data_IF_275323871277
#
_entry.id   IF_275323871277
#
_cell.length_a   1.000
_cell.length_b   1.000
_cell.length_c   1.000
_cell.angle_alpha   90.00
_cell.angle_beta   90.00
_cell.angle_gamma   90.00
#
_symmetry.space_group_name_H-M   'P 1'
#
loop_
_entity.id
_entity.type
_entity.pdbx_description
1 polymer ?
#
# COMPACT_ATOMS: atom_id res chain seq x y z
N UNK A 1 48.18 16.60 -57.34
CA UNK A 1 48.92 16.99 -56.63
C UNK A 1 48.94 16.42 -54.76
N UNK A 2 49.55 15.28 -54.75
CA UNK A 2 50.34 14.94 -54.02
C UNK A 2 49.84 14.12 -52.83
N UNK A 3 50.02 13.23 -52.62
CA UNK A 3 51.23 11.67 -51.96
C UNK A 3 51.03 12.19 -50.50
N UNK A 4 50.14 11.30 -50.08
CA UNK A 4 50.88 9.78 -48.68
C UNK A 4 51.60 10.40 -48.09
N UNK A 5 51.66 9.53 -46.49
CA UNK A 5 52.50 9.40 -46.04
C UNK A 5 51.63 8.52 -44.50
N UNK A 6 51.83 7.29 -44.84
CA UNK A 6 51.60 6.33 -42.92
C UNK A 6 53.18 6.99 -42.45
N UNK A 7 52.50 6.54 -41.16
CA UNK A 7 53.71 6.33 -39.93
C UNK A 7 53.08 6.08 -38.70
N UNK A 8 53.57 5.14 -38.40
CA UNK A 8 53.32 4.00 -37.16
C UNK A 8 53.92 4.06 -36.35
N UNK A 9 53.29 3.47 -35.27
CA UNK A 9 53.64 3.02 -33.91
C UNK A 9 54.50 3.85 -32.87
N UNK A 10 54.42 3.55 -31.39
CA UNK A 10 54.66 3.64 -30.11
C UNK A 10 53.88 2.80 -29.07
N UNK A 11 53.98 1.65 -28.61
CA UNK A 11 53.77 0.84 -28.19
C UNK A 11 54.80 0.92 -26.71
N UNK A 12 54.07 1.04 -25.32
CA UNK A 12 55.11 1.24 -23.95
C UNK A 12 54.36 0.78 -23.14
N UNK A 13 54.91 -0.63 -22.67
CA UNK A 13 54.55 -1.63 -21.44
C UNK A 13 55.66 -1.04 -20.34
N UNK A 14 55.25 -1.21 -19.04
CA UNK A 14 55.73 -1.09 -18.01
C UNK A 14 54.78 -1.70 -16.66
N UNK A 15 55.19 -3.22 -17.12
CA UNK A 15 55.15 -4.35 -15.70
C UNK A 15 55.85 -3.24 -14.61
N UNK A 16 56.02 -3.37 -12.96
CA UNK A 16 55.47 -4.23 -12.23
C UNK A 16 55.20 -3.97 -11.30
N UNK A 17 54.68 -4.49 -10.30
CA UNK A 17 54.72 -4.72 -8.37
C UNK A 17 54.61 -3.40 -7.81
N UNK A 18 53.42 -3.71 -6.63
CA UNK A 18 53.00 -2.98 -5.86
C UNK A 18 52.46 -4.22 -4.70
N UNK A 19 52.84 -5.37 -4.16
CA UNK A 19 51.90 -6.03 -3.39
C UNK A 19 51.95 -5.14 -1.85
N UNK A 20 50.53 -5.41 -1.58
CA UNK A 20 50.70 -4.55 -0.16
C UNK A 20 49.74 -5.78 0.80
N UNK A 21 50.99 -6.55 1.49
CA UNK A 21 50.84 -7.80 2.43
C UNK A 21 50.95 -6.84 3.81
N UNK A 22 50.52 -7.47 4.75
CA UNK A 22 50.30 -7.00 6.08
C UNK A 22 49.94 -5.99 6.74
N UNK A 23 49.09 -5.82 8.04
CA UNK A 23 48.95 -6.60 9.33
C UNK A 23 48.04 -6.22 9.91
N UNK A 24 47.54 -7.57 10.29
CA UNK A 24 46.36 -7.59 11.67
C UNK A 24 47.52 -7.63 12.89
N UNK A 25 47.01 -6.29 13.74
CA UNK A 25 47.55 -6.39 15.06
C UNK A 25 46.43 -6.25 15.74
N UNK A 26 46.60 -7.32 16.60
CA UNK A 26 45.96 -7.46 17.76
C UNK A 26 46.46 -6.67 19.00
N UNK A 27 45.48 -5.66 19.19
CA UNK A 27 45.52 -5.03 20.63
C UNK A 27 44.56 -5.09 21.20
N UNK A 28 45.29 -6.02 22.74
CA UNK A 28 44.30 -6.19 23.95
C UNK A 28 44.74 -5.55 24.37
N UNK A 29 44.08 -4.26 25.38
CA UNK A 29 43.97 -3.55 26.63
C UNK A 29 42.98 -4.44 27.58
N UNK A 30 43.68 -4.45 28.22
CA UNK A 30 43.06 -4.87 29.58
C UNK A 30 42.67 -3.62 30.29
N UNK A 31 41.77 -3.37 31.02
CA UNK A 31 41.45 -2.42 32.49
C UNK A 31 40.47 -2.07 32.74
N UNK A 32 40.83 -3.30 33.77
CA UNK A 32 39.65 -3.59 34.83
C UNK A 32 39.18 -2.47 36.08
N UNK A 33 38.08 -2.25 36.46
CA UNK A 33 37.99 -1.81 37.22
C UNK A 33 36.54 -2.56 38.16
N UNK A 34 36.72 -2.99 39.46
CA UNK A 34 35.89 -3.26 40.83
C UNK A 34 34.46 -3.21 40.90
N UNK A 35 33.90 -3.77 41.03
CA UNK A 35 32.90 -3.69 42.71
C UNK A 35 32.64 -2.60 43.29
N UNK A 36 31.21 -1.70 43.22
CA UNK A 36 30.71 -1.40 44.31
C UNK A 36 29.48 -1.74 44.14
N UNK A 37 28.91 -3.50 45.24
CA UNK A 37 27.78 -3.66 45.63
C UNK A 37 27.67 -2.82 46.65
N UNK A 38 26.42 -2.29 46.86
CA UNK A 38 26.04 -2.29 48.52
C UNK A 38 24.83 -2.87 49.12
N UNK A 39 24.47 -3.56 49.65
CA UNK A 39 23.63 -3.98 50.88
C UNK A 39 23.02 -2.90 51.54
N UNK A 40 21.66 -2.64 51.71
CA UNK A 40 21.21 -2.43 53.04
C UNK A 40 19.94 -3.50 53.37
N UNK A 41 20.32 -4.21 54.66
CA UNK A 41 19.65 -5.05 55.27
C UNK A 41 18.71 -4.79 56.32
N UNK A 42 17.59 -5.37 56.77
CA UNK A 42 16.45 -5.15 57.90
C UNK A 42 15.93 -4.40 58.77
N UNK A 43 14.64 -4.75 59.46
CA UNK A 43 13.35 -5.13 59.38
C UNK A 43 12.45 -4.92 59.92
N UNK A 44 11.82 -5.37 60.56
CA UNK A 44 9.87 -5.52 60.02
C UNK A 44 8.67 -5.28 60.88
N UNK A 45 7.43 -5.90 60.10
CA UNK A 45 6.42 -5.94 61.46
C UNK A 45 4.96 -5.87 60.54
N UNK A 46 4.42 -7.51 60.29
CA UNK A 46 3.93 -8.40 60.98
C UNK A 46 2.19 -6.96 60.99
N UNK A 47 1.18 -8.29 60.53
CA UNK A 47 0.05 -9.49 60.80
C UNK A 47 -0.79 -9.81 59.97
N UNK A 48 -1.05 -11.02 60.12
CA UNK A 48 -2.24 -11.92 59.57
C UNK A 48 -3.61 -12.51 60.30
N UNK A 49 -4.77 -12.18 60.13
CA UNK A 49 -5.72 -13.40 60.65
C UNK A 49 -6.91 -13.57 59.67
N UNK A 50 -6.84 -14.95 59.81
CA UNK A 50 -8.22 -15.47 59.34
C UNK A 50 -9.57 -15.38 59.49
N UNK A 51 -10.73 -15.96 58.39
CA UNK A 51 -12.05 -15.97 58.73
C UNK A 51 -12.53 -17.12 58.03
N UNK A 52 -13.17 -18.25 58.90
CA UNK A 52 -13.85 -19.02 58.11
C UNK A 52 -15.82 -18.82 58.63
N UNK A 53 -16.60 -19.32 57.42
CA UNK A 53 -17.93 -19.84 57.20
C UNK A 53 -18.26 -20.86 56.59
N UNK A 54 -19.39 -21.18 57.74
CA UNK A 54 -20.01 -22.60 57.32
C UNK A 54 -20.86 -22.69 56.51
N UNK A 55 -21.23 -24.11 55.63
CA UNK A 55 -22.22 -24.57 55.14
C UNK A 55 -24.19 -24.43 55.63
N UNK A 56 -24.87 -24.28 55.20
CA UNK A 56 -26.61 -25.03 55.09
C UNK A 56 -27.29 -23.87 54.71
N UNK A 57 -28.20 -24.60 54.05
CA UNK A 57 -28.73 -26.25 53.13
C UNK A 57 -29.68 -25.06 51.80
N UNK A 58 -29.78 -25.59 50.51
CA UNK A 58 -30.23 -25.55 49.54
C UNK A 58 -31.98 -25.93 49.28
N UNK A 59 -32.79 -24.72 48.73
CA UNK A 59 -34.29 -24.56 48.35
C UNK A 59 -34.12 -25.11 46.42
N UNK A 60 -35.11 -25.76 46.28
CA UNK A 60 -35.11 -26.58 44.59
C UNK A 60 -35.81 -25.18 43.76
N UNK A 61 -34.89 -24.38 42.85
CA UNK A 61 -35.46 -23.63 41.76
C UNK A 61 -35.72 -24.50 40.65
N UNK A 62 -36.63 -24.23 40.37
CA UNK A 62 -37.21 -25.39 39.00
C UNK A 62 -36.55 -24.29 37.86
N UNK A 63 -35.84 -24.86 36.68
CA UNK A 63 -35.27 -24.25 35.62
C UNK A 63 -36.18 -25.12 34.41
N UNK A 64 -36.82 -24.18 33.89
CA UNK A 64 -37.43 -24.40 32.23
C UNK A 64 -36.23 -23.87 31.48
N UNK A 65 -35.56 -25.11 30.59
CA UNK A 65 -34.95 -24.67 29.56
C UNK A 65 -35.71 -23.49 28.36
N UNK A 66 -34.69 -22.87 28.59
CA UNK A 66 -34.85 -21.68 27.63
C UNK A 66 -34.18 -22.39 26.55
N UNK A 67 -33.66 -22.66 25.48
CA UNK A 67 -32.88 -22.82 24.24
C UNK A 67 -32.56 -21.53 23.92
N UNK A 68 -31.40 -21.05 24.16
CA UNK A 68 -30.38 -19.84 23.54
C UNK A 68 -30.12 -20.44 22.38
N UNK A 69 -30.82 -20.24 21.29
CA UNK A 69 -30.01 -20.17 20.02
C UNK A 69 -29.31 -19.07 19.63
N UNK A 70 -27.93 -20.04 20.33
CA UNK A 70 -26.52 -19.06 19.77
C UNK A 70 -26.21 -18.87 18.63
N UNK A 71 -27.22 -17.74 17.69
CA UNK A 71 -26.92 -17.94 16.42
C UNK A 71 -26.08 -16.01 16.20
N UNK A 72 -25.90 -15.57 15.49
CA UNK A 72 -25.27 -14.31 15.56
C UNK A 72 -24.30 -13.54 16.49
N UNK A 73 -23.23 -14.49 16.86
CA UNK A 73 -22.02 -13.58 17.14
C UNK A 73 -20.57 -13.88 16.43
N UNK A 74 -20.25 -15.02 15.16
CA UNK A 74 -19.48 -15.12 14.75
C UNK A 74 -19.22 -14.27 13.09
N UNK A 75 -20.41 -13.59 12.76
CA UNK A 75 -20.01 -12.76 11.73
C UNK A 75 -19.43 -11.59 11.84
N UNK A 76 -19.09 -10.65 13.04
CA UNK A 76 -18.79 -9.63 13.09
C UNK A 76 -17.66 -9.73 13.40
N UNK A 77 -16.47 -10.57 13.36
CA UNK A 77 -15.06 -10.34 13.91
C UNK A 77 -14.50 -11.30 12.15
N UNK A 78 -15.00 -10.78 11.20
CA UNK A 78 -14.74 -11.14 9.68
C UNK A 78 -14.46 -10.27 8.86
N UNK A 79 -14.57 -9.00 9.69
CA UNK A 79 -14.73 -7.54 8.72
C UNK A 79 -14.23 -6.41 9.31
N UNK A 80 -13.06 -6.31 10.61
CA UNK A 80 -12.70 -5.32 10.57
C UNK A 80 -11.66 -5.00 9.35
N UNK A 81 -11.87 -3.85 8.96
CA UNK A 81 -10.11 -2.60 8.57
C UNK A 81 -9.37 -2.77 9.58
N UNK A 82 -8.19 -3.68 9.34
CA UNK A 82 -6.87 -3.56 10.29
C UNK A 82 -6.65 -1.71 10.03
N UNK A 83 -6.22 -1.13 10.90
CA UNK A 83 -5.96 0.18 11.28
C UNK A 83 -4.25 0.16 11.18
N UNK A 84 -4.38 0.53 9.68
CA UNK A 84 -2.58 1.26 9.28
C UNK A 84 -2.55 2.38 9.25
N UNK A 85 -3.15 3.33 10.06
CA UNK A 85 -2.63 4.40 10.44
C UNK A 85 -1.51 4.77 11.06
N UNK A 86 -1.01 5.92 10.42
CA UNK A 86 1.07 5.47 10.36
C UNK A 86 1.57 4.70 9.95
N UNK A 87 1.01 4.04 9.26
CA UNK A 87 1.84 3.04 7.95
C UNK A 87 2.09 3.45 6.90
N UNK A 88 1.43 4.62 6.31
CA UNK A 88 1.22 4.50 5.10
C UNK A 88 2.03 6.18 4.70
N UNK A 89 3.02 6.38 4.29
CA UNK A 89 3.10 7.33 3.33
C UNK A 89 2.96 7.81 2.22
N UNK A 90 2.79 8.57 2.07
CA UNK A 90 1.72 9.09 -0.02
C UNK A 90 2.64 10.38 -0.05
N UNK A 91 2.40 10.68 -1.91
CA UNK A 91 2.29 11.33 -2.45
C UNK A 91 1.14 11.77 -3.38
N UNK A 92 0.82 12.84 -4.03
CA UNK A 92 -0.11 12.62 -4.86
C UNK A 92 -0.42 13.94 -5.23
N UNK A 93 -1.07 13.96 -6.10
CA UNK A 93 -1.36 15.40 -6.71
C UNK A 93 -0.60 16.48 -7.17
N UNK A 94 -0.92 17.92 -6.54
CA UNK A 94 0.07 19.03 -7.05
C UNK A 94 1.03 18.75 -6.12
N UNK A 95 1.79 18.06 -6.30
CA UNK A 95 3.01 17.78 -5.28
C UNK A 95 3.25 17.52 -4.14
N UNK A 96 1.80 17.12 -3.13
CA UNK A 96 1.76 17.04 -2.13
C UNK A 96 2.44 15.87 -1.52
N UNK A 97 3.22 15.69 -0.37
CA UNK A 97 3.81 14.57 0.59
C UNK A 97 3.00 14.39 1.72
N UNK A 98 2.64 13.08 2.14
CA UNK A 98 2.30 12.96 3.20
C UNK A 98 3.56 11.92 3.96
N UNK A 99 4.04 11.91 5.33
CA UNK A 99 5.10 11.01 5.82
C UNK A 99 4.59 10.18 6.62
N UNK A 100 5.16 9.30 7.21
CA UNK A 100 4.46 7.90 7.79
C UNK A 100 3.83 8.54 9.22
N UNK A 101 4.46 9.58 9.79
CA UNK A 101 4.29 10.08 11.19
C UNK A 101 3.06 11.14 10.59
N UNK A 102 2.61 11.42 9.74
CA UNK A 102 1.37 12.69 9.13
C UNK A 102 1.89 13.81 8.69
N UNK A 103 3.30 13.99 8.56
CA UNK A 103 3.64 15.49 8.31
C UNK A 103 3.24 15.86 6.77
N UNK A 104 2.44 16.93 6.67
CA UNK A 104 1.86 17.11 5.16
C UNK A 104 3.40 18.62 4.64
N UNK A 105 3.85 18.13 3.40
CA UNK A 105 4.75 18.89 2.95
C UNK A 105 4.33 19.20 1.31
N UNK A 106 4.77 20.33 0.67
CA UNK A 106 4.86 20.27 -0.90
C UNK A 106 5.84 20.45 -1.22
N UNK A 107 5.97 20.08 -2.24
CA UNK A 107 8.03 19.66 -2.78
C UNK A 107 7.38 20.08 -4.56
N UNK A 108 7.01 21.20 -4.85
CA UNK A 108 6.67 21.35 -6.53
C UNK A 108 8.15 21.41 -7.44
N UNK A 109 8.98 19.94 -7.42
CA UNK A 109 9.79 19.75 -8.19
C UNK A 109 9.43 18.86 -8.96
N UNK A 110 10.34 18.30 -10.45
CA UNK A 110 10.38 17.55 -10.93
C UNK A 110 11.70 16.66 -11.00
N UNK A 111 11.87 16.74 -9.78
CA UNK A 111 13.61 15.74 -9.71
C UNK A 111 13.15 14.71 -9.40
N UNK A 112 14.29 13.77 -9.02
CA UNK A 112 14.12 12.10 -8.41
C UNK A 112 14.61 12.50 -7.04
N UNK A 113 13.66 11.67 -6.51
CA UNK A 113 13.92 11.39 -5.01
C UNK A 113 13.42 10.33 -4.60
N UNK A 114 14.19 10.32 -3.42
CA UNK A 114 14.48 8.69 -2.25
C UNK A 114 13.00 9.25 -1.36
N UNK A 115 11.62 8.63 -1.72
CA UNK A 115 10.39 8.31 -0.97
C UNK A 115 10.82 7.94 0.23
N UNK A 116 11.24 6.63 0.19
CA UNK A 116 11.77 5.58 1.72
C UNK A 116 12.62 4.99 1.20
N UNK A 117 13.47 4.42 2.50
CA UNK A 117 15.05 3.64 2.04
C UNK A 117 14.98 3.23 3.76
N UNK A 118 15.99 2.21 4.18
CA UNK A 118 16.73 1.92 5.40
C UNK A 118 17.50 2.76 5.31
N UNK A 119 17.62 3.58 6.74
CA UNK A 119 18.54 4.58 6.90
C UNK A 119 20.64 3.84 7.05
N UNK A 120 20.44 2.07 7.33
CA UNK A 120 21.51 1.59 7.27
C UNK A 120 21.85 1.29 5.40
N UNK A 121 22.94 1.86 4.96
CA UNK A 121 22.82 1.71 3.86
C UNK A 121 23.60 0.70 3.05
N UNK A 122 24.49 -0.33 4.22
CA UNK A 122 25.16 -1.23 3.97
C UNK A 122 24.23 -2.67 3.08
N UNK A 123 22.72 -2.89 3.96
CA UNK A 123 22.51 -3.61 3.49
C UNK A 123 20.97 -3.48 3.58
N UNK A 124 20.53 -2.24 2.84
CA UNK A 124 19.13 -2.17 2.96
C UNK A 124 18.13 -2.96 2.11
N UNK A 125 17.24 -3.26 2.79
CA UNK A 125 16.01 -4.44 2.19
C UNK A 125 15.06 -3.36 1.22
N UNK A 126 15.02 -2.39 1.19
CA UNK A 126 14.14 -1.58 0.56
C UNK A 126 14.92 -0.38 -0.24
N UNK A 127 14.28 -0.08 -1.32
CA UNK A 127 14.75 1.92 -1.67
C UNK A 127 13.80 2.14 -3.01
N UNK A 128 12.87 2.96 -2.45
CA UNK A 128 11.72 3.43 -3.13
C UNK A 128 12.19 5.30 -3.81
N UNK A 129 12.26 5.22 -5.08
CA UNK A 129 12.41 6.30 -5.08
C UNK A 129 11.44 6.63 -6.69
N UNK A 130 11.06 8.16 -6.79
CA UNK A 130 10.53 8.28 -7.65
C UNK A 130 10.18 9.58 -8.47
N UNK A 131 10.28 9.90 -9.83
CA UNK A 131 10.00 11.26 -10.30
C UNK A 131 8.99 12.04 -11.30
N UNK A 132 8.83 12.95 -10.64
CA UNK A 132 7.47 13.49 -11.37
C UNK A 132 8.03 13.80 -12.89
N UNK A 133 7.12 14.30 -13.93
CA UNK A 133 7.19 14.86 -15.13
C UNK A 133 6.03 15.94 -15.05
N UNK A 134 6.04 17.13 -15.62
CA UNK A 134 5.25 17.69 -16.05
C UNK A 134 4.39 17.69 -17.18
N UNK A 135 3.51 17.34 -17.41
CA UNK A 135 2.70 16.54 -18.89
C UNK A 135 1.61 17.20 -19.03
N UNK A 136 1.19 18.03 -19.95
CA UNK A 136 -0.30 18.57 -20.33
C UNK A 136 -0.80 19.51 -19.11
N UNK A 137 0.12 20.55 -18.12
CA UNK A 137 0.07 20.84 -17.07
C UNK A 137 -0.63 20.10 -16.07
N UNK A 138 0.03 19.18 -16.21
CA UNK A 138 -0.06 18.09 -14.74
C UNK A 138 1.50 17.85 -14.07
N UNK A 139 1.00 17.48 -13.02
CA UNK A 139 2.40 16.47 -12.85
C UNK A 139 2.14 14.92 -12.83
N UNK A 140 2.67 14.40 -13.22
CA UNK A 140 2.17 12.65 -13.47
C UNK A 140 3.77 11.94 -12.96
N UNK A 141 3.57 10.66 -12.14
CA UNK A 141 4.62 10.08 -11.71
C UNK A 141 5.47 9.56 -13.27
N UNK A 142 6.76 9.77 -13.87
CA UNK A 142 7.16 10.04 -14.79
C UNK A 142 7.72 8.55 -14.77
N UNK A 143 8.45 7.93 -13.42
CA UNK A 143 9.30 6.93 -13.50
C UNK A 143 9.85 6.60 -12.17
N UNK A 144 9.48 5.32 -11.62
CA UNK A 144 9.96 5.34 -10.32
C UNK A 144 11.15 3.77 -10.82
N UNK A 145 11.62 3.59 -9.14
CA UNK A 145 12.55 2.89 -9.22
C UNK A 145 12.29 2.32 -7.67
N UNK A 146 11.98 0.76 -7.27
CA UNK A 146 11.31 0.03 -6.62
C UNK A 146 12.74 -1.01 -6.30
N UNK A 147 13.05 -1.24 -5.21
CA UNK A 147 14.11 -2.32 -4.85
C UNK A 147 13.60 -2.94 -3.42
N UNK A 148 13.30 -4.18 -4.06
CA UNK A 148 12.89 -5.34 -2.92
C UNK A 148 13.72 -6.47 -2.54
N UNK A 149 14.37 -6.20 -1.71
CA UNK A 149 15.13 -7.84 -1.44
C UNK A 149 15.96 -8.10 -2.62
N UNK A 150 16.57 -7.08 -3.36
CA UNK A 150 17.73 -7.24 -4.23
C UNK A 150 17.04 -7.55 -5.85
N UNK A 151 15.32 -7.46 -5.81
CA UNK A 151 14.69 -7.20 -7.27
C UNK A 151 14.62 -6.20 -7.12
N UNK A 152 14.59 -5.40 -8.55
CA UNK A 152 14.94 -3.76 -8.98
C UNK A 152 13.68 -3.70 -10.19
N UNK A 153 12.91 -2.94 -9.96
CA UNK A 153 11.27 -2.58 -10.64
C UNK A 153 11.56 -1.53 -10.92
N UNK A 154 11.11 -1.00 -12.06
CA UNK A 154 11.42 0.17 -12.70
C UNK A 154 10.30 0.71 -13.63
N UNK A 155 9.49 1.70 -13.34
CA UNK A 155 8.57 2.35 -14.39
C UNK A 155 9.62 3.26 -15.16
N UNK A 156 9.43 2.67 -16.55
CA UNK A 156 10.05 3.62 -17.36
C UNK A 156 9.22 3.67 -19.10
N UNK A 157 9.23 5.17 -19.71
CA UNK A 157 8.09 5.08 -20.40
C UNK A 157 6.73 4.47 -20.81
N UNK A 158 6.43 4.63 -19.56
CA UNK A 158 4.79 3.46 -19.38
C UNK A 158 5.31 2.07 -19.11
N UNK A 159 6.64 1.49 -18.89
CA UNK A 159 6.59 0.09 -18.77
C UNK A 159 7.28 -0.20 -17.64
N UNK A 160 6.48 -1.25 -17.63
CA UNK A 160 7.27 -1.76 -15.87
C UNK A 160 7.93 -2.53 -16.41
N UNK A 161 9.12 -3.04 -15.57
CA UNK A 161 10.22 -3.49 -16.23
C UNK A 161 10.86 -4.53 -14.22
N UNK A 162 11.40 -5.22 -14.58
CA UNK A 162 12.02 -6.04 -13.33
C UNK A 162 12.72 -6.70 -14.11
N UNK A 163 14.31 -6.45 -12.88
CA UNK A 163 15.50 -6.92 -13.41
C UNK A 163 15.95 -6.42 -15.07
N UNK A 164 15.21 -5.32 -14.86
CA UNK A 164 15.79 -4.98 -16.66
C UNK A 164 15.13 -5.71 -17.85
N UNK A 165 14.34 -6.45 -17.52
CA UNK A 165 12.59 -7.16 -18.30
C UNK A 165 11.70 -6.87 -18.03
N UNK A 166 10.97 -6.91 -19.47
CA UNK A 166 9.50 -6.47 -19.49
C UNK A 166 8.91 -7.46 -18.57
N UNK A 167 7.62 -6.84 -17.62
CA UNK A 167 6.82 -7.90 -16.99
C UNK A 167 5.34 -7.76 -17.66
N UNK A 168 4.91 -8.84 -17.81
CA UNK A 168 3.30 -8.67 -18.32
C UNK A 168 2.65 -8.75 -16.53
N UNK A 169 1.85 -8.28 -16.75
CA UNK A 169 0.99 -8.15 -15.31
C UNK A 169 -0.48 -9.20 -15.32
N UNK A 170 -0.51 -9.99 -14.59
CA UNK A 170 -0.47 -9.82 -13.29
C UNK A 170 1.03 -10.84 -13.18
N UNK A 171 1.95 -10.45 -12.31
CA UNK A 171 3.02 -11.22 -12.24
C UNK A 171 4.12 -11.03 -10.82
N UNK A 172 4.16 -12.80 -10.72
CA UNK A 172 4.89 -13.69 -9.20
C UNK A 172 6.09 -14.00 -9.53
N UNK A 173 7.21 -13.02 -9.26
CA UNK A 173 8.36 -13.44 -9.55
C UNK A 173 9.26 -13.42 -8.22
N UNK A 174 10.45 -13.74 -8.34
CA UNK A 174 11.60 -13.42 -6.92
C UNK A 174 10.95 -13.10 -5.60
N UNK A 175 9.79 -12.97 -5.28
CA UNK A 175 9.12 -12.88 -4.30
C UNK A 175 8.32 -12.18 -4.07
N UNK A 176 8.39 -11.29 -5.73
CA UNK A 176 7.43 -9.74 -5.47
C UNK A 176 6.61 -10.02 -5.97
N UNK A 177 5.43 -9.77 -5.89
CA UNK A 177 4.18 -9.63 -7.14
C UNK A 177 3.70 -8.27 -7.30
N UNK A 178 3.29 -8.50 -8.81
CA UNK A 178 3.18 -7.17 -9.14
C UNK A 178 1.60 -7.58 -10.01
N UNK A 179 0.99 -6.51 -9.33
CA UNK A 179 -1.07 -6.65 -9.42
C UNK A 179 -1.56 -5.28 -10.17
N UNK A 180 -2.79 -5.71 -10.64
CA UNK A 180 -3.07 -4.35 -11.34
C UNK A 180 -4.88 -4.77 -10.68
N UNK A 181 -5.01 -3.82 -10.14
CA UNK A 181 -6.73 -3.43 -10.00
C UNK A 181 -7.27 -2.51 -10.83
N UNK A 182 -8.34 -2.09 -10.55
CA UNK A 182 -9.18 -0.67 -11.07
C UNK A 182 -8.57 0.85 -10.95
N UNK A 183 -7.87 0.62 -9.10
CA UNK A 183 -7.13 1.72 -8.78
C UNK A 183 -5.76 2.10 -9.34
N UNK A 184 -5.24 0.76 -9.12
CA UNK A 184 -3.68 1.07 -9.09
C UNK A 184 -3.09 -0.20 -9.52
N UNK A 185 -1.79 -0.62 -9.67
CA UNK A 185 -1.01 -1.24 -10.11
C UNK A 185 -0.37 -1.39 -8.31
N UNK A 186 -0.57 -2.54 -7.91
CA UNK A 186 0.33 -2.91 -6.38
C UNK A 186 1.66 -3.52 -6.70
N UNK A 187 2.94 -3.24 -6.01
CA UNK A 187 3.32 -4.26 -6.09
C UNK A 187 4.14 -4.44 -4.86
N UNK A 188 4.20 -5.76 -4.37
CA UNK A 188 4.30 -6.01 -2.90
C UNK A 188 5.43 -7.06 -2.67
N UNK A 189 5.99 -7.40 -1.66
CA UNK A 189 7.01 -8.49 -1.27
C UNK A 189 6.32 -8.52 0.48
N UNK A 190 5.92 -10.30 0.20
CA UNK A 190 5.48 -10.75 1.55
C UNK A 190 6.49 -11.01 2.53
N UNK A 191 7.49 -11.19 2.09
CA UNK A 191 9.09 -11.36 2.80
C UNK A 191 8.93 -10.09 3.69
N UNK A 192 8.80 -8.89 3.40
CA UNK A 192 9.07 -7.52 3.61
C UNK A 192 7.96 -6.67 4.75
N UNK A 193 6.52 -7.51 4.02
CA UNK A 193 5.30 -7.11 3.88
C UNK A 193 5.27 -5.48 3.59
N UNK A 194 5.57 -5.28 2.81
CA UNK A 194 5.89 -4.26 2.22
C UNK A 194 5.17 -3.77 0.98
N UNK A 195 4.13 -2.92 1.08
CA UNK A 195 3.51 -2.65 -0.37
C UNK A 195 3.35 -1.33 -0.91
N UNK A 196 3.48 -0.95 -2.67
CA UNK A 196 3.51 0.14 -3.33
C UNK A 196 2.50 0.31 -4.00
N UNK A 197 1.81 1.16 -4.12
CA UNK A 197 0.61 1.54 -4.51
C UNK A 197 0.88 2.52 -5.74
N UNK A 198 0.76 2.76 -6.82
CA UNK A 198 0.83 3.65 -7.54
C UNK A 198 -0.58 3.92 -8.87
N UNK A 199 -1.16 4.85 -8.82
CA UNK A 199 -2.55 5.01 -9.52
C UNK A 199 -2.22 5.28 -11.35
N UNK A 200 -1.20 4.56 -11.12
CA UNK A 200 -1.09 5.08 -12.80
C UNK A 200 -0.66 6.33 -13.43
N UNK A 201 -0.81 7.25 -12.09
CA UNK A 201 -0.89 8.36 -12.61
C UNK A 201 -0.10 9.39 -11.34
N UNK A 202 -0.78 10.25 -11.27
CA UNK A 202 0.34 11.29 -9.79
C UNK A 202 0.32 10.60 -8.30
N UNK A 203 -0.27 9.75 -8.33
CA UNK A 203 -0.30 8.90 -6.90
C UNK A 203 0.44 8.10 -6.29
N UNK A 204 1.44 8.24 -5.71
CA UNK A 204 2.12 7.02 -4.92
C UNK A 204 2.34 6.77 -3.27
N UNK A 205 1.55 5.86 -2.88
CA UNK A 205 1.86 5.38 -1.48
C UNK A 205 2.33 4.31 -1.61
N UNK A 206 3.39 4.15 -0.05
CA UNK A 206 4.37 2.93 0.32
C UNK A 206 3.48 3.11 1.70
N UNK A 207 2.98 1.91 1.83
CA UNK A 207 2.81 1.38 3.59
C UNK A 207 4.03 0.36 3.84
N UNK A 208 4.08 0.06 5.01
CA UNK A 208 5.58 -0.44 5.87
C UNK A 208 4.95 -1.15 7.08
N UNK A 209 5.20 -2.23 7.76
CA UNK A 209 5.09 -2.57 8.84
C UNK A 209 5.78 -2.19 9.78
N UNK A 210 5.21 -1.94 11.18
CA UNK A 210 5.59 -1.06 12.09
C UNK A 210 7.02 -1.81 13.19
N UNK A 211 7.34 -2.90 12.02
CA UNK A 211 9.14 -3.34 12.46
C UNK A 211 9.96 -2.24 11.77
N UNK A 212 9.64 -1.49 10.83
CA UNK A 212 10.53 -0.80 10.40
C UNK A 212 10.66 0.83 11.25
N UNK A 213 10.17 1.10 12.49
CA UNK A 213 9.84 2.18 12.85
C UNK A 213 11.97 2.68 13.08
N UNK A 214 11.77 3.93 13.38
CA UNK A 214 13.11 4.40 13.76
C UNK A 214 14.17 3.92 12.69
N UNK A 215 13.37 3.14 11.70
CA UNK A 215 14.81 2.94 10.61
C UNK A 215 14.84 3.79 9.45
N UNK A 216 13.86 4.31 8.85
CA UNK A 216 14.01 4.52 7.79
C UNK A 216 14.08 5.91 7.45
N UNK A 217 14.54 6.07 6.42
CA UNK A 217 15.24 7.53 5.73
C UNK A 217 14.52 8.02 4.48
N UNK A 218 14.70 9.19 4.12
CA UNK A 218 13.46 9.42 2.60
C UNK A 218 13.03 10.76 2.95
N UNK A 219 12.16 11.14 1.74
CA UNK A 219 11.13 11.77 2.33
C UNK A 219 9.85 11.35 2.73
N UNK A 220 9.61 10.18 3.08
CA UNK A 220 8.67 9.52 4.14
C UNK A 220 9.06 9.60 5.56
N UNK A 221 10.16 10.30 6.14
CA UNK A 221 10.75 10.33 7.44
C UNK A 221 11.37 8.95 7.67
N UNK A 222 11.39 9.33 9.55
CA UNK A 222 11.99 8.39 10.23
C UNK A 222 11.40 6.91 10.61
N UNK A 223 9.96 7.51 10.54
CA UNK A 223 8.83 6.63 11.07
C UNK A 223 9.27 6.44 13.09
N UNK A 224 9.24 7.29 13.12
CA UNK A 224 9.38 7.23 14.55
C UNK A 224 8.01 7.86 15.63
N UNK A 225 6.82 7.89 15.12
CA UNK A 225 5.66 8.19 15.25
C UNK A 225 5.34 9.81 15.85
N UNK A 226 6.63 10.66 15.51
CA UNK A 226 6.44 12.21 16.22
C UNK A 226 6.44 12.68 14.72
N UNK A 227 5.02 13.56 14.81
CA UNK A 227 5.43 14.87 13.73
C UNK A 227 5.59 15.60 13.81
N UNK A 228 6.15 16.56 14.90
CA UNK A 228 6.40 17.73 15.45
C UNK A 228 8.15 17.46 14.93
N UNK A 229 9.38 16.77 14.73
CA UNK A 229 10.62 16.36 14.24
C UNK A 229 10.79 15.82 13.26
N UNK A 230 9.72 15.75 12.20
CA UNK A 230 10.10 15.10 11.10
C UNK A 230 11.09 16.15 10.05
N UNK A 231 11.01 17.45 10.26
CA UNK A 231 11.98 18.05 9.22
C UNK A 231 13.24 18.45 10.09
N UNK A 232 13.36 18.45 11.64
CA UNK A 232 14.21 18.45 12.52
C UNK A 232 15.53 17.79 11.91
N UNK A 233 16.68 17.89 11.62
CA UNK A 233 18.35 17.41 11.67
C UNK A 233 19.01 18.27 12.24
N UNK A 234 19.72 17.39 12.89
CA UNK A 234 21.40 17.85 13.77
C UNK A 234 20.77 18.56 14.50
N UNK A 235 19.79 18.91 15.38
CA UNK A 235 18.89 20.28 16.01
C UNK A 235 18.67 21.14 15.15
N UNK A 236 18.82 21.17 14.03
CA UNK A 236 18.09 22.04 13.07
C UNK A 236 16.76 22.05 12.39
N UNK A 237 15.87 23.00 12.77
CA UNK A 237 14.32 22.62 11.72
C UNK A 237 15.12 23.06 10.08
N UNK A 238 14.60 22.36 9.28
CA UNK A 238 14.41 22.75 8.19
C UNK A 238 13.30 23.33 7.42
N UNK A 239 13.15 23.73 6.32
CA UNK A 239 12.24 23.86 5.28
C UNK A 239 12.00 22.71 4.77
N UNK A 240 10.50 22.73 4.47
CA UNK A 240 10.02 21.92 3.16
C UNK A 240 11.23 21.52 1.75
N UNK A 241 11.88 22.80 1.05
CA UNK A 241 12.39 22.60 -0.15
C UNK A 241 13.91 21.75 0.97
N UNK A 242 14.63 22.63 1.92
CA UNK A 242 15.85 21.81 2.30
C UNK A 242 16.23 20.71 2.46
N UNK A 243 14.85 20.34 3.27
CA UNK A 243 14.28 18.67 3.53
C UNK A 243 14.34 17.92 2.00
N UNK A 244 13.30 18.61 1.20
CA UNK A 244 13.25 18.07 -0.27
C UNK A 244 14.77 17.66 -1.04
N UNK A 245 15.29 18.65 -0.70
CA UNK A 245 17.15 18.93 -1.38
C UNK A 245 18.18 17.72 -0.74
N UNK A 246 17.75 17.22 0.68
CA UNK A 246 18.48 16.29 1.27
C UNK A 246 18.57 14.68 0.27
N UNK A 247 16.63 14.71 0.00
CA UNK A 247 16.61 13.45 -0.29
C UNK A 247 16.49 13.54 -1.81
N UNK A 248 17.03 14.28 -2.67
CA UNK A 248 17.46 14.14 -4.11
C UNK A 248 18.56 13.55 -4.74
N UNK A 249 17.75 12.68 -5.92
CA UNK A 249 19.08 11.71 -6.28
C UNK A 249 18.48 11.88 -7.52
N UNK A 250 18.95 13.26 -8.22
CA UNK A 250 19.12 13.12 -10.27
C UNK A 250 20.18 12.77 -10.14
N UNK A 251 20.49 11.62 -11.18
CA UNK A 251 21.74 11.51 -12.33
C UNK A 251 22.45 13.02 -12.40
N UNK A 252 23.68 12.61 -12.99
CA UNK A 252 24.71 13.85 -13.71
C UNK A 252 24.10 14.67 -14.75
N UNK A 253 23.45 14.10 -15.68
CA UNK A 253 22.75 14.48 -16.94
C UNK A 253 20.94 14.69 -16.60
N UNK A 254 20.62 14.09 -15.41
CA UNK A 254 19.01 14.64 -15.57
C UNK A 254 19.01 15.88 -14.75
N UNK A 255 18.05 16.58 -15.48
CA UNK A 255 17.38 18.23 -14.91
C UNK A 255 15.93 18.47 -13.91
N UNK A 256 16.40 18.66 -13.42
CA UNK A 256 15.01 19.20 -12.65
C UNK A 256 14.57 20.14 -12.54
N UNK A 257 13.19 20.52 -12.77
CA UNK A 257 12.09 21.68 -13.23
C UNK A 257 11.83 22.43 -11.62
N UNK A 258 12.03 23.22 -11.31
CA UNK A 258 11.04 24.52 -9.69
C UNK A 258 9.52 24.38 -10.86
N UNK A 259 8.46 24.40 -10.42
CA UNK A 259 6.97 24.48 -11.09
C UNK A 259 7.15 25.68 -10.09
N UNK A 260 6.55 26.73 -10.58
CA UNK A 260 5.84 27.93 -10.06
C UNK A 260 4.74 28.34 -9.70
N UNK A 261 4.03 27.89 -8.58
CA UNK A 261 3.01 27.41 -7.46
C UNK A 261 2.82 29.16 -7.06
N UNK A 262 0.99 29.40 -7.56
CA UNK A 262 0.67 30.27 -7.28
C UNK A 262 0.60 30.74 -5.66
N UNK A 263 1.03 31.24 -5.21
CA UNK A 263 0.86 31.52 -4.07
C UNK A 263 0.33 32.92 -3.35
N UNK A 264 -0.66 33.69 -3.89
CA UNK A 264 -0.71 35.14 -3.92
C UNK A 264 -2.40 34.99 -3.54
N UNK A 265 -3.35 35.13 -2.38
CA UNK A 265 -3.99 35.33 -1.51
C UNK A 265 -5.20 34.10 -2.27
N UNK A 266 -5.06 32.70 -1.76
CA UNK A 266 -5.66 32.03 -2.10
C UNK A 266 -7.06 31.78 -1.08
N UNK A 267 -6.86 32.84 -0.23
CA UNK A 267 -8.08 32.99 1.09
C UNK A 267 -9.31 32.66 1.31
N UNK A 268 -10.05 32.57 0.02
CA UNK A 268 -11.38 32.40 0.03
C UNK A 268 -11.53 30.94 0.00
N UNK A 269 -11.23 29.63 -0.32
CA UNK A 269 -11.40 28.82 -0.07
C UNK A 269 -11.64 27.46 0.51
N UNK A 270 -11.10 28.07 1.68
CA UNK A 270 -11.16 27.22 3.09
C UNK A 270 -12.47 26.64 2.92
N UNK A 271 -13.84 27.26 3.41
CA UNK A 271 -15.21 27.40 3.46
C UNK A 271 -15.56 25.72 2.47
N UNK A 272 -15.42 26.08 1.73
CA UNK A 272 -15.18 24.88 0.21
C UNK A 272 -15.01 23.69 0.54
N UNK A 273 -13.49 23.98 0.63
CA UNK A 273 -12.49 22.24 1.19
C UNK A 273 -12.97 21.97 2.43
N UNK A 274 -13.54 22.49 3.23
CA UNK A 274 -14.08 21.82 4.63
C UNK A 274 -15.10 21.08 4.04
N UNK A 275 -16.23 22.05 3.40
CA UNK A 275 -17.17 21.39 3.40
C UNK A 275 -17.14 19.91 2.15
N UNK A 276 -16.40 19.80 1.43
CA UNK A 276 -16.11 19.03 0.17
C UNK A 276 -15.49 17.45 1.01
N UNK A 277 -14.59 18.13 1.83
CA UNK A 277 -14.02 16.78 2.95
C UNK A 277 -14.95 16.77 4.00
N UNK A 278 -15.73 17.07 4.39
CA UNK A 278 -16.82 16.48 5.25
C UNK A 278 -17.65 15.49 4.73
N UNK A 279 -17.95 16.05 3.42
CA UNK A 279 -18.88 14.82 2.47
C UNK A 279 -18.19 13.81 2.24
N UNK A 280 -16.96 13.87 2.00
CA UNK A 280 -16.12 12.45 1.77
C UNK A 280 -16.09 12.01 3.32
N UNK A 281 -15.55 12.58 4.08
CA UNK A 281 -15.28 12.20 5.55
C UNK A 281 -16.34 11.57 5.96
N UNK A 282 -17.51 11.55 5.73
CA UNK A 282 -19.14 11.15 6.08
C UNK A 282 -18.79 9.51 6.63
N UNK A 283 -19.61 8.90 7.31
CA UNK A 283 -19.12 7.58 8.38
C UNK A 283 -18.27 7.93 9.23
N UNK A 284 -17.16 6.69 9.49
CA UNK A 284 -16.39 6.49 10.54
C UNK A 284 -14.79 7.27 10.59
N UNK A 285 -14.71 8.26 9.02
CA UNK A 285 -13.41 8.73 8.94
C UNK A 285 -13.12 10.20 10.13
N UNK A 286 -14.14 10.68 10.11
CA UNK A 286 -13.99 12.06 10.70
C UNK A 286 -13.48 11.98 12.09
N UNK A 287 -14.18 10.31 13.01
CA UNK A 287 -13.26 10.15 14.20
C UNK A 287 -11.94 9.54 14.04
N UNK A 288 -11.24 9.45 12.81
CA UNK A 288 -10.09 8.48 12.61
C UNK A 288 -9.09 9.36 11.88
N UNK A 289 -9.18 10.24 11.35
CA UNK A 289 -8.31 11.11 10.72
C UNK A 289 -8.41 12.78 10.76
N UNK A 290 -7.72 13.59 11.10
CA UNK A 290 -7.62 14.57 11.38
C UNK A 290 -7.35 15.52 10.22
N UNK A 291 -8.41 16.38 9.56
CA UNK A 291 -8.73 16.90 8.27
C UNK A 291 -8.06 18.09 7.84
N UNK A 292 -7.10 18.72 8.69
CA UNK A 292 -6.34 19.89 8.62
C UNK A 292 -5.26 20.01 7.68
N UNK A 293 -4.64 19.18 7.70
CA UNK A 293 -3.56 18.92 6.38
C UNK A 293 -4.19 18.77 5.35
N UNK A 294 -5.36 17.95 4.88
CA UNK A 294 -6.18 17.83 3.62
C UNK A 294 -6.56 19.64 3.18
N UNK A 295 -7.43 20.08 4.05
CA UNK A 295 -7.88 20.66 4.05
C UNK A 295 -6.90 22.33 3.65
N UNK A 296 -5.54 22.40 3.92
CA UNK A 296 -4.66 23.31 3.77
C UNK A 296 -4.04 22.60 1.85
N UNK A 297 -3.77 21.63 1.85
CA UNK A 297 -3.60 20.50 0.48
C UNK A 297 -4.53 20.98 -0.87
N UNK A 298 -6.08 20.55 -0.52
CA UNK A 298 -7.03 20.80 -1.27
C UNK A 298 -6.94 22.71 -1.53
N UNK A 299 -7.15 23.65 -0.43
CA UNK A 299 -6.94 25.02 -0.89
C UNK A 299 -5.88 25.07 -1.59
N UNK A 300 -4.24 24.76 -1.47
CA UNK A 300 -3.81 25.05 -2.11
C UNK A 300 -4.14 24.35 -3.70
N UNK A 301 -4.53 22.87 -4.30
CA UNK A 301 -5.23 22.77 -5.10
C UNK A 301 -5.65 23.79 -5.85
N UNK A 302 -6.76 23.93 -5.52
CA UNK A 302 -8.17 25.23 -5.93
C UNK A 302 -7.56 26.58 -6.42
N UNK A 303 -6.19 26.67 -5.68
CA UNK A 303 -5.84 28.24 -5.89
C UNK A 303 -4.61 28.05 -7.23
N UNK A 304 -4.90 26.56 -7.90
CA UNK A 304 -3.49 26.52 -9.10
C UNK A 304 -4.54 26.20 -9.66
N UNK A 305 -6.17 26.07 -9.61
CA UNK A 305 -6.91 24.85 -10.68
C UNK A 305 -6.96 26.15 -11.78
N UNK A 306 -6.85 26.06 -13.05
CA UNK A 306 -6.97 26.64 -14.01
C UNK A 306 -8.08 25.66 -14.82
N UNK A 307 -8.64 24.99 -14.49
CA UNK A 307 -9.52 23.80 -15.11
C UNK A 307 -10.52 23.77 -14.20
N UNK A 308 -11.85 22.73 -14.68
CA UNK A 308 -12.92 22.24 -13.43
C UNK A 308 -12.52 22.32 -12.18
N UNK A 309 -13.04 22.87 -11.07
CA UNK A 309 -12.94 22.83 -9.93
C UNK A 309 -12.94 21.05 -9.61
N UNK A 310 -13.52 20.15 -10.20
CA UNK A 310 -13.57 19.00 -9.83
C UNK A 310 -12.08 18.09 -10.58
N UNK A 311 -11.72 18.73 -11.54
CA UNK A 311 -10.68 18.00 -11.95
C UNK A 311 -9.35 18.68 -10.72
N UNK A 312 -9.42 19.56 -9.92
CA UNK A 312 -8.31 20.06 -9.27
C UNK A 312 -8.44 19.03 -7.86
N UNK A 313 -9.55 18.65 -7.68
CA UNK A 313 -9.82 18.78 -6.33
C UNK A 313 -9.90 16.78 -6.36
N UNK A 314 -9.93 15.85 -7.10
CA UNK A 314 -10.15 15.16 -7.09
C UNK A 314 -9.05 14.16 -6.45
N UNK A 315 -7.75 14.36 -6.41
CA UNK A 315 -6.74 13.77 -6.18
C UNK A 315 -6.08 14.09 -4.71
N UNK A 316 -6.60 15.01 -4.29
CA UNK A 316 -6.88 15.32 -2.79
C UNK A 316 -7.99 14.79 -1.86
N UNK A 317 -9.08 14.94 -2.44
CA UNK A 317 -10.34 13.90 -2.00
C UNK A 317 -10.38 12.28 -1.91
N UNK A 318 -9.69 12.03 -3.14
CA UNK A 318 -9.20 10.31 -3.14
C UNK A 318 -8.35 10.20 -1.79
N UNK A 319 -7.12 10.56 -1.87
CA UNK A 319 -5.94 10.46 -0.93
C UNK A 319 -6.83 10.07 0.29
N UNK A 320 -7.96 11.59 1.06
CA UNK A 320 -8.49 11.84 2.00
C UNK A 320 -9.77 10.20 2.41
N UNK A 321 -9.84 9.55 1.13
CA UNK A 321 -10.91 8.53 1.19
C UNK A 321 -10.25 7.17 1.36
N UNK A 322 -9.04 7.22 0.73
CA UNK A 322 -8.14 6.01 0.76
C UNK A 322 -7.06 5.90 1.87
N UNK A 323 -6.74 7.35 3.01
CA UNK A 323 -6.07 7.09 3.80
C UNK A 323 -7.18 7.13 5.04
N UNK A 324 -8.50 7.05 5.09
CA UNK A 324 -9.69 6.57 5.99
C UNK A 324 -9.99 5.29 5.81
N UNK A 325 -9.54 4.66 4.60
CA UNK A 325 -9.93 2.93 4.35
C UNK A 325 -8.62 2.63 5.12
N UNK A 326 -7.41 3.00 5.12
CA UNK A 326 -6.21 2.58 5.78
C UNK A 326 -6.00 2.34 7.52
N UNK A 327 -7.02 4.01 7.79
CA UNK A 327 -7.12 3.65 9.33
C UNK A 327 -8.35 2.75 10.13
N UNK A 328 -8.37 1.80 9.14
CA UNK A 328 -9.72 1.19 9.36
C UNK A 328 -11.15 1.97 9.13
N UNK A 329 -11.45 2.92 8.53
CA UNK A 329 -12.65 3.27 8.35
C UNK A 329 -13.24 2.76 7.06
N UNK A 330 -14.17 3.79 6.89
CA UNK A 330 -15.58 2.85 5.73
C UNK A 330 -15.70 4.14 5.28
N UNK A 331 -15.19 5.07 3.64
CA UNK A 331 -15.39 6.05 3.37
C UNK A 331 -16.49 5.75 2.59
N UNK A 332 -17.54 6.44 2.49
CA UNK A 332 -18.86 6.81 2.01
C UNK A 332 -18.30 6.54 0.80
N UNK A 333 -19.28 6.37 -0.20
CA UNK A 333 -19.96 6.84 -2.05
C UNK A 333 -19.76 8.70 -2.15
N UNK A 334 -18.50 8.98 -2.43
CA UNK A 334 -18.58 10.46 -2.39
C UNK A 334 -18.59 10.82 -3.68
N UNK A 335 -17.87 10.01 -4.85
CA UNK A 335 -18.10 10.19 -6.02
C UNK A 335 -19.37 10.60 -7.00
N UNK A 336 -19.34 11.82 -7.84
CA UNK A 336 -20.61 11.71 -8.47
C UNK A 336 -20.30 11.99 -9.96
N UNK A 337 -21.51 12.10 -11.11
CA UNK A 337 -20.95 12.43 -12.55
C UNK A 337 -20.69 13.74 -12.88
N UNK A 338 -20.63 14.50 -11.72
CA UNK A 338 -20.59 15.73 -11.73
C UNK A 338 -19.21 15.79 -11.07
N UNK A 339 -18.69 15.05 -9.48
CA UNK A 339 -17.53 15.06 -8.98
C UNK A 339 -17.03 13.99 -9.05
N UNK A 340 -15.85 13.73 -9.88
CA UNK A 340 -14.33 12.98 -9.57
C UNK A 340 -15.02 11.79 -10.41
N UNK A 341 -16.46 11.81 -11.18
CA UNK A 341 -16.66 10.26 -10.82
C UNK A 341 -15.93 9.31 -12.11
N UNK A 342 -15.81 8.15 -11.72
CA UNK A 342 -15.29 6.74 -12.20
C UNK A 342 -16.31 5.94 -12.90
N UNK A 343 -15.65 5.45 -14.20
CA UNK A 343 -16.19 4.76 -15.05
C UNK A 343 -15.97 3.23 -14.98
N UNK A 344 -16.80 1.70 -14.52
CA UNK A 344 -16.01 0.58 -14.18
C UNK A 344 -16.59 -0.44 -15.65
N UNK A 345 -15.68 -1.37 -15.82
CA UNK A 345 -15.74 -2.35 -16.87
C UNK A 345 -16.60 -2.96 -17.13
N UNK A 346 -17.64 -3.23 -17.81
CA UNK A 346 -18.93 -4.49 -17.49
C UNK A 346 -20.05 -3.97 -16.69
N UNK A 347 -20.63 -4.68 -15.50
CA UNK A 347 -21.15 -4.20 -14.78
C UNK A 347 -20.84 -4.26 -13.40
N UNK A 348 -19.64 -3.68 -13.44
CA UNK A 348 -19.34 -3.61 -12.15
C UNK A 348 -19.75 -2.21 -11.42
N UNK A 349 -19.47 -1.96 -10.41
CA UNK A 349 -19.82 -0.90 -9.71
C UNK A 349 -18.23 -0.47 -8.73
N UNK A 350 -18.02 0.68 -8.64
CA UNK A 350 -17.03 2.36 -8.17
C UNK A 350 -17.57 1.84 -6.60
N UNK A 351 -16.57 1.41 -5.68
CA UNK A 351 -16.91 1.28 -4.68
C UNK A 351 -15.78 2.27 -4.03
N UNK A 352 -15.65 2.67 -2.76
CA UNK A 352 -14.31 3.70 -1.78
C UNK A 352 -13.56 2.62 -0.91
N UNK A 353 -14.41 1.67 -0.83
CA UNK A 353 -14.03 0.80 0.37
C UNK A 353 -14.59 -1.03 0.14
N UNK A 354 -14.18 -1.20 -1.13
CA UNK A 354 -14.24 -2.55 -1.81
C UNK A 354 -12.97 -4.12 -0.87
N UNK A 355 -13.68 -5.06 -1.14
CA UNK A 355 -12.66 -5.88 -0.63
C UNK A 355 -11.70 -6.98 -1.89
N UNK A 356 -10.45 -6.05 -1.96
CA UNK A 356 -9.49 -6.43 -2.81
C UNK A 356 -9.98 -8.12 -3.94
N UNK A 357 -9.60 -8.96 -2.51
CA UNK A 357 -9.76 -10.46 -2.56
C UNK A 357 -11.71 -10.51 -3.34
N UNK A 358 -11.57 -10.53 -4.92
CA UNK A 358 -12.94 -10.70 -5.71
C UNK A 358 -13.16 -12.21 -5.31
N UNK A 359 -14.68 -12.56 -5.20
CA UNK A 359 -15.18 -13.91 -5.33
C UNK A 359 -15.64 -13.79 -6.47
N UNK A 360 -15.02 -15.22 -7.51
CA UNK A 360 -14.86 -15.40 -8.77
C UNK A 360 -15.81 -16.59 -8.80
N UNK A 361 -15.96 -16.96 -10.31
CA UNK A 361 -17.47 -18.30 -10.52
C UNK A 361 -16.00 -19.32 -10.34
N UNK A 362 -14.75 -19.45 -10.19
CA UNK A 362 -13.86 -20.53 -9.92
C UNK A 362 -13.18 -20.44 -8.09
N UNK A 363 -13.78 -19.16 -7.96
CA UNK A 363 -13.29 -19.31 -6.01
C UNK A 363 -14.19 -18.29 -5.44
N UNK A 364 -15.56 -18.93 -5.14
CA UNK A 364 -16.38 -18.05 -4.44
C UNK A 364 -16.44 -17.57 -3.01
N UNK A 365 -15.44 -18.05 -2.20
CA UNK A 365 -14.91 -17.81 -0.63
C UNK A 365 -13.90 -17.18 -0.92
N UNK A 366 -13.04 -16.24 -1.97
CA UNK A 366 -11.47 -15.45 -1.81
C UNK A 366 -11.90 -14.68 -0.57
N UNK A 367 -13.45 -14.21 -0.55
CA UNK A 367 -13.37 -12.78 0.03
C UNK A 367 -12.98 -13.11 1.90
N UNK A 368 -13.29 -14.39 1.96
CA UNK A 368 -13.48 -15.11 3.57
C UNK A 368 -12.30 -15.14 4.01
N UNK A 369 -11.29 -15.21 3.22
CA UNK A 369 -9.81 -15.95 4.00
C UNK A 369 -8.80 -14.36 3.66
N UNK A 370 -9.29 -13.20 2.82
CA UNK A 370 -8.80 -11.95 2.71
C UNK A 370 -8.44 -11.14 3.83
N UNK A 371 -7.27 -11.27 4.00
CA UNK A 371 -6.47 -10.12 5.09
C UNK A 371 -6.01 -8.71 5.18
N UNK A 372 -5.92 -8.25 3.85
CA UNK A 372 -5.97 -7.54 3.36
C UNK A 372 -7.29 -6.01 3.58
N UNK A 373 -7.07 -5.37 4.19
CA UNK A 373 -7.77 -4.12 4.02
C UNK A 373 -8.60 -4.17 2.83
N UNK A 374 -9.87 -2.92 3.07
CA UNK A 374 -10.38 -2.60 1.75
C UNK A 374 -9.67 -1.41 1.02
N UNK A 375 -9.87 -1.76 -0.54
CA UNK A 375 -9.35 -0.80 -1.49
C UNK A 375 -10.55 0.14 -2.06
N UNK A 376 -10.56 1.08 -2.40
CA UNK A 376 -11.28 1.74 -3.91
C UNK A 376 -10.93 0.81 -4.90
N UNK A 377 -12.02 1.11 -6.00
CA UNK A 377 -11.94 0.45 -7.24
C UNK A 377 -13.26 0.13 -7.48
N UNK A 378 -13.38 -1.02 -8.67
CA UNK A 378 -14.42 -1.48 -9.27
C UNK A 378 -14.52 -2.89 -8.68
N UNK A 379 -15.88 -3.38 -8.43
CA UNK A 379 -16.47 -4.53 -7.22
C UNK A 379 -17.53 -5.19 -7.77
N UNK A 380 -17.81 -6.26 -7.85
CA UNK A 380 -19.09 -6.83 -8.11
C UNK A 380 -20.11 -6.51 -7.33
N UNK A 381 -21.75 -6.33 -7.28
CA UNK A 381 -22.77 -6.15 -6.29
C UNK A 381 -23.00 -7.22 -5.93
N UNK A 382 -23.67 -7.03 -4.98
CA UNK A 382 -23.95 -7.34 -3.47
C UNK A 382 -24.75 -9.01 -4.20
N UNK A 383 -24.34 -10.18 -3.56
CA UNK A 383 -25.17 -11.42 -4.31
C UNK A 383 -24.44 -11.90 -5.25
N UNK A 384 -23.26 -11.17 -6.42
CA UNK A 384 -23.08 -11.64 -6.97
C UNK A 384 -21.30 -12.19 -7.41
N UNK A 385 -20.81 -12.94 -8.43
CA UNK A 385 -19.51 -12.91 -8.17
C UNK A 385 -18.79 -12.53 -9.82
N UNK A 386 -17.76 -12.42 -9.92
CA UNK A 386 -16.91 -12.00 -11.03
C UNK A 386 -16.70 -13.59 -12.08
N UNK A 387 -17.01 -13.12 -13.46
CA UNK A 387 -16.70 -14.48 -14.20
C UNK A 387 -15.59 -14.08 -14.74
N UNK A 388 -14.01 -14.98 -13.92
CA UNK A 388 -12.85 -14.79 -14.15
C UNK A 388 -12.95 -15.79 -15.61
N UNK A 389 -14.14 -16.75 -16.00
CA UNK A 389 -13.83 -18.07 -17.22
C UNK A 389 -13.94 -17.27 -18.53
N UNK A 390 -15.12 -16.76 -18.29
CA UNK A 390 -15.66 -15.71 -19.95
C UNK A 390 -15.09 -14.61 -19.95
N UNK A 391 -14.44 -14.00 -18.52
CA UNK A 391 -14.48 -12.41 -18.36
C UNK A 391 -15.22 -11.25 -18.87
N UNK A 392 -16.63 -11.76 -18.34
CA UNK A 392 -17.45 -10.79 -18.89
C UNK A 392 -18.24 -10.12 -17.89
N UNK A 393 -18.12 -10.06 -16.85
CA UNK A 393 -18.24 -9.07 -15.47
C UNK A 393 -19.04 -9.99 -14.47
N UNK A 394 -19.62 -9.13 -14.17
CA UNK A 394 -20.41 -10.37 -12.90
C UNK A 394 -21.57 -10.98 -13.09
N UNK A 395 -21.97 -11.79 -12.21
CA UNK A 395 -22.79 -12.98 -12.34
C UNK A 395 -23.58 -13.58 -11.48
N UNK A 396 -25.02 -13.68 -10.86
CA UNK A 396 -25.22 -14.94 -10.13
C UNK A 396 -24.65 -15.92 -9.99
N UNK A 397 -23.97 -16.74 -8.97
CA UNK A 397 -23.64 -17.86 -8.65
C UNK A 397 -24.02 -18.98 -9.24
N UNK A 398 -25.58 -19.06 -9.18
CA UNK A 398 -25.75 -20.31 -10.32
C UNK A 398 -25.91 -20.20 -11.46
N UNK A 399 -25.39 -18.90 -11.71
CA UNK A 399 -24.89 -18.60 -13.29
C UNK A 399 -23.80 -18.91 -13.53
N UNK A 400 -22.89 -19.31 -13.12
CA UNK A 400 -21.20 -19.30 -13.16
C UNK A 400 -20.85 -20.68 -14.35
N UNK A 401 -20.76 -20.29 -15.60
CA UNK A 401 -20.36 -21.38 -16.67
C UNK A 401 -19.38 -22.16 -15.61
N UNK A 402 -18.98 -23.73 -15.79
CA UNK A 402 -17.63 -24.75 -15.71
C UNK A 402 -16.66 -24.69 -16.52
N UNK A 403 -15.68 -24.90 -16.37
CA UNK A 403 -14.27 -25.28 -17.49
C UNK A 403 -13.94 -26.42 -17.30
N UNK A 404 -14.38 -27.56 -18.25
CA UNK A 404 -13.80 -29.11 -18.32
C UNK A 404 -12.86 -29.45 -19.66
N UNK A 405 -11.79 -30.29 -19.07
CA UNK A 405 -11.05 -30.70 -20.22
C UNK A 405 -11.07 -29.46 -21.11
N UNK A 406 -10.75 -27.70 -21.06
CA UNK A 406 -10.26 -27.07 -21.66
C UNK A 406 -11.80 -25.99 -22.43
N UNK A 407 -13.03 -27.07 -22.22
CA UNK A 407 -14.28 -26.26 -22.47
C UNK A 407 -15.13 -25.99 -21.99
N UNK A 408 -15.77 -24.80 -21.87
CA UNK A 408 -16.71 -23.71 -21.28
C UNK A 408 -18.18 -24.43 -21.16
N UNK A 409 -18.53 -24.85 -20.38
CA UNK A 409 -20.12 -25.40 -20.14
C UNK A 409 -20.56 -24.25 -19.74
N UNK A 410 -22.16 -24.07 -20.12
CA UNK A 410 -23.22 -23.26 -19.28
C UNK A 410 -23.80 -24.42 -18.14
N UNK A 411 -24.42 -23.55 -16.86
CA UNK A 411 -25.54 -24.09 -16.11
C UNK A 411 -26.35 -24.87 -16.73
N UNK A 412 -26.70 -26.36 -16.49
CA UNK A 412 -27.80 -27.16 -17.12
C UNK A 412 -26.88 -27.71 -18.22
N UNK A 413 -25.60 -27.48 -18.65
CA UNK A 413 -25.19 -28.26 -19.96
C UNK A 413 -24.84 -29.56 -19.38
N UNK A 414 -24.46 -30.92 -20.41
CA UNK A 414 -24.06 -31.87 -20.03
C UNK A 414 -22.73 -32.62 -20.92
N UNK A 415 -22.16 -33.18 -20.24
CA UNK A 415 -20.85 -34.12 -21.03
C UNK A 415 -20.87 -35.62 -21.03
N UNK A 416 -20.94 -36.33 -22.05
CA UNK A 416 -20.44 -37.28 -21.98
C UNK A 416 -19.11 -38.48 -22.35
N UNK A 417 -18.90 -38.99 -21.08
CA UNK A 417 -17.69 -39.76 -21.48
C UNK A 417 -18.01 -41.25 -21.61
N UNK A 418 -17.36 -42.05 -22.33
CA UNK A 418 -17.64 -43.87 -22.58
C UNK A 418 -17.87 -44.15 -20.68
N UNK A 419 -18.66 -44.60 -20.78
CA UNK A 419 -19.16 -45.21 -19.07
C UNK A 419 -19.82 -44.41 -18.28
N UNK A 420 -20.02 -42.93 -18.30
CA UNK A 420 -20.82 -41.82 -17.13
C UNK A 420 -21.04 -41.05 -18.34
N UNK A 421 -22.61 -40.75 -17.58
CA UNK A 421 -23.13 -39.24 -17.83
C UNK A 421 -22.96 -38.37 -16.51
N UNK A 422 -22.46 -37.22 -16.70
CA UNK A 422 -22.32 -36.01 -15.49
C UNK A 422 -23.12 -35.03 -16.22
N UNK A 423 -24.04 -34.35 -15.15
CA UNK A 423 -24.67 -33.11 -15.23
C UNK A 423 -23.81 -32.06 -14.24
N UNK A 424 -23.66 -30.81 -15.14
CA UNK A 424 -23.18 -29.87 -14.10
C UNK A 424 -23.90 -29.03 -13.36
N UNK A 425 -23.99 -29.11 -12.02
CA UNK A 425 -24.62 -28.46 -11.41
C UNK A 425 -23.79 -27.54 -10.49
N UNK A 426 -24.09 -26.53 -10.00
CA UNK A 426 -23.94 -25.04 -9.92
C UNK A 426 -22.18 -25.60 -9.08
N UNK A 427 -21.17 -25.04 -10.03
CA UNK A 427 -19.47 -24.73 -9.97
C UNK A 427 -19.14 -26.42 -9.69
N UNK A 428 -19.85 -27.64 -9.61
CA UNK A 428 -19.24 -28.92 -9.28
C UNK A 428 -19.92 -30.00 -10.30
N UNK A 429 -19.04 -30.59 -10.96
CA UNK A 429 -19.31 -31.89 -11.94
C UNK A 429 -19.80 -32.85 -11.28
N UNK A 430 -21.37 -33.21 -11.47
CA UNK A 430 -21.86 -34.71 -10.23
C UNK A 430 -21.56 -35.80 -11.31
N UNK A 431 -21.43 -36.66 -10.23
CA UNK A 431 -21.67 -38.00 -11.17
C UNK A 431 -22.76 -38.37 -11.17
N UNK A 432 -23.73 -39.36 -12.33
CA UNK A 432 -24.91 -39.77 -12.51
C UNK A 432 -24.57 -41.51 -12.38
N UNK A 433 -24.05 -42.58 -12.05
CA UNK A 433 -24.29 -43.95 -12.41
C UNK A 433 -25.31 -44.71 -12.68
N UNK A 434 -25.72 -44.52 -13.76
CA UNK A 434 -27.02 -45.38 -14.41
C UNK A 434 -26.25 -46.51 -14.33
N UNK A 435 -27.11 -47.47 -13.19
CA UNK A 435 -26.97 -48.65 -12.62
C UNK A 435 -28.07 -49.39 -13.73
N UNK A 436 -27.94 -49.70 -15.26
CA UNK A 436 -28.54 -50.66 -15.98
C UNK A 436 -28.86 -52.07 -14.98
N UNK A 437 -29.89 -52.30 -14.24
CA UNK A 437 -30.21 -53.44 -13.77
C UNK A 437 -30.41 -53.91 -15.46
N UNK A 438 -29.75 -55.06 -15.89
CA UNK A 438 -30.24 -56.12 -16.39
C UNK A 438 -31.08 -57.33 -16.21
#
# INVERSE_FOLDING_TARGET
MGTEKRGAAASYSLAEMGNLKVSYLWITLFIGLSSQQTDFDFFPDIFEQETTTEMMPTSPVSVLPTTVVIADTYENLMGMNVDHSGQVCSTWGNFHFNTFDGQFFQLPYTCNYILATMCDSTMSDFNIQMRRKYTSNLPTISSFTIKLEGVVIRLTDGIITMNEEKVDIPSYQFGVRIERTTSYIKISSNKLELAVFWDEQNSLSVEIPTKYRNQTCGLCGDFNGIKINEFIMNGEQLTSQDYGHKWKMDAPTETCEEIELKTEECSDQRAECEKLLVDVASGSCLSLLPMAGFVEACIKDLCQCNSSQAECLCDTLSEYSRQCAHAGGQPQSWRTNELCGKTCPFNLEHSECGRPCKDTCSNQESSQVCTEHCSDGCFCPSGTVFNDIVENGCVPVDQCPCLHNGEIYQPGDSYKKPCQEWYINITHIHTHIHTHNM
#
